data_IF_490405205642
#
_entry.id   IF_490405205642
#
_cell.length_a   1.000
_cell.length_b   1.000
_cell.length_c   1.000
_cell.angle_alpha   90.00
_cell.angle_beta   90.00
_cell.angle_gamma   90.00
#
_symmetry.space_group_name_H-M   'P 1'
#
loop_
_entity.id
_entity.type
_entity.pdbx_description
1 polymer ?
#
# COMPACT_ATOMS: atom_id res chain seq x y z
N UNK A 1 6.11 -10.00 -8.40
CA UNK A 1 6.56 -8.41 -8.56
C UNK A 1 8.08 -8.50 -8.16
N UNK A 2 8.91 -7.57 -8.58
CA UNK A 2 10.26 -7.51 -8.11
C UNK A 2 11.32 -8.96 -8.86
N UNK A 3 12.31 -9.11 -7.79
CA UNK A 3 12.74 -10.33 -8.04
C UNK A 3 12.44 -11.63 -7.64
N UNK A 4 11.24 -11.72 -7.23
CA UNK A 4 10.87 -12.98 -6.50
C UNK A 4 10.28 -13.90 -7.77
N UNK A 5 10.21 -14.84 -7.15
CA UNK A 5 9.70 -16.04 -8.12
C UNK A 5 8.14 -16.04 -7.94
N UNK A 6 7.32 -16.12 -9.25
CA UNK A 6 6.36 -16.22 -9.24
C UNK A 6 5.84 -17.24 -8.28
N UNK A 7 4.37 -17.34 -7.60
CA UNK A 7 3.45 -18.16 -6.74
C UNK A 7 2.30 -18.31 -7.65
N UNK A 8 1.62 -19.06 -8.22
CA UNK A 8 0.49 -18.98 -8.97
C UNK A 8 -0.73 -19.37 -8.07
N UNK A 9 -1.70 -19.34 -7.94
CA UNK A 9 -2.72 -19.23 -6.72
C UNK A 9 -2.25 -18.52 -5.82
N UNK A 10 -1.32 -17.30 -5.76
CA UNK A 10 -1.35 -16.80 -4.70
C UNK A 10 -2.44 -16.11 -4.15
N UNK A 11 -2.65 -16.37 -2.67
CA UNK A 11 -3.78 -15.25 -1.85
C UNK A 11 -2.97 -14.15 -1.17
N UNK A 12 -3.88 -13.03 -0.06
CA UNK A 12 -3.00 -12.50 0.76
C UNK A 12 -2.52 -13.56 1.96
N UNK A 13 -3.41 -14.36 2.58
CA UNK A 13 -2.83 -15.69 3.36
C UNK A 13 -1.89 -15.89 2.98
N UNK A 14 -1.13 -16.14 1.60
CA UNK A 14 0.05 -16.74 1.76
C UNK A 14 1.39 -15.78 2.01
N UNK A 15 1.29 -14.61 2.06
CA UNK A 15 2.29 -13.73 2.41
C UNK A 15 2.92 -13.56 3.83
N UNK A 16 1.79 -14.11 4.97
CA UNK A 16 2.64 -14.12 6.50
C UNK A 16 3.54 -15.22 5.96
N UNK A 17 3.41 -16.16 5.53
CA UNK A 17 4.13 -17.39 5.64
C UNK A 17 5.51 -16.97 4.62
N UNK A 18 5.58 -16.42 3.63
CA UNK A 18 6.78 -15.55 3.39
C UNK A 18 7.33 -14.88 4.30
N UNK A 19 6.72 -14.22 5.17
CA UNK A 19 7.54 -13.18 6.17
C UNK A 19 8.09 -14.55 7.18
N UNK A 20 7.21 -14.99 7.64
CA UNK A 20 7.57 -16.17 8.47
C UNK A 20 9.36 -17.40 8.21
N UNK A 21 9.31 -17.36 6.83
CA UNK A 21 10.36 -17.87 5.66
C UNK A 21 11.42 -16.67 6.14
N UNK A 22 10.95 -15.61 5.52
CA UNK A 22 12.21 -14.23 5.88
C UNK A 22 12.37 -14.28 7.57
N UNK A 23 11.68 -14.13 8.50
CA UNK A 23 12.14 -13.85 9.89
C UNK A 23 12.86 -15.01 10.31
N UNK A 24 12.34 -16.12 10.09
CA UNK A 24 13.31 -17.25 10.54
C UNK A 24 15.08 -17.38 9.65
N UNK A 25 14.91 -17.06 8.68
CA UNK A 25 16.17 -16.50 7.98
C UNK A 25 16.97 -15.45 8.83
N UNK A 26 16.38 -14.33 9.06
CA UNK A 26 17.20 -13.04 9.93
C UNK A 26 17.53 -13.84 10.94
N UNK A 27 16.76 -14.36 11.59
CA UNK A 27 16.97 -14.53 12.98
C UNK A 27 15.84 -13.87 14.06
N UNK A 28 15.25 -13.39 13.26
CA UNK A 28 14.28 -12.37 13.81
C UNK A 28 12.96 -13.45 14.80
N UNK A 29 12.91 -12.96 16.30
CA UNK A 29 12.45 -13.42 17.41
C UNK A 29 11.28 -12.82 17.10
N UNK A 30 10.99 -11.75 17.10
CA UNK A 30 9.79 -10.98 17.17
C UNK A 30 10.21 -9.18 16.42
N UNK A 31 8.83 -9.29 15.56
CA UNK A 31 9.39 -7.88 14.66
C UNK A 31 7.24 -7.18 14.94
N UNK A 32 7.05 -5.98 14.02
CA UNK A 32 6.27 -5.32 13.60
C UNK A 32 5.98 -5.70 11.80
N UNK A 33 4.94 -4.95 11.49
CA UNK A 33 4.79 -5.30 10.18
C UNK A 33 4.46 -3.98 9.57
N UNK A 34 4.52 -3.53 8.57
CA UNK A 34 4.24 -2.13 8.02
C UNK A 34 3.43 -2.11 6.75
N UNK A 35 2.51 -1.81 6.29
CA UNK A 35 1.73 -2.11 4.92
C UNK A 35 1.23 -0.25 4.77
N UNK A 36 1.43 -0.06 3.09
CA UNK A 36 1.43 0.89 2.91
C UNK A 36 0.52 0.61 1.47
N UNK A 37 -0.65 1.44 1.80
CA UNK A 37 -1.62 1.51 0.23
C UNK A 37 -1.70 -0.16 -0.41
N UNK A 38 -1.89 -0.73 -1.18
CA UNK A 38 -1.83 -2.27 -1.61
C UNK A 38 -1.12 -2.96 -0.84
N UNK A 39 0.05 -2.70 0.06
CA UNK A 39 0.78 -3.51 1.59
C UNK A 39 -0.43 -3.45 2.42
N UNK A 40 -1.42 -2.51 2.47
CA UNK A 40 -2.80 -2.78 3.85
C UNK A 40 -2.92 -4.08 3.62
N UNK A 41 -3.58 -4.40 2.78
CA UNK A 41 -4.38 -5.70 2.90
C UNK A 41 -3.07 -6.80 3.47
N UNK A 42 -2.16 -6.68 3.00
CA UNK A 42 -1.11 -7.93 3.20
C UNK A 42 -0.59 -7.69 4.63
N UNK A 43 -0.93 -6.51 4.95
CA UNK A 43 -0.50 -6.35 6.83
C UNK A 43 -1.38 -6.97 7.55
N UNK A 44 -2.75 -6.87 6.98
CA UNK A 44 -3.98 -7.16 7.68
C UNK A 44 -3.69 -8.99 7.53
N UNK A 45 -3.16 -9.40 6.67
CA UNK A 45 -2.80 -10.78 6.55
C UNK A 45 -2.08 -11.37 7.71
N UNK A 46 -1.30 -10.78 7.83
CA UNK A 46 -0.19 -11.14 8.63
C UNK A 46 -0.69 -10.81 10.19
N UNK A 47 -1.49 -9.48 10.55
CA UNK A 47 -2.06 -9.96 11.88
C UNK A 47 -3.07 -10.14 11.82
N UNK A 48 -4.08 -11.42 10.86
CA UNK A 48 -4.91 -12.49 10.99
C UNK A 48 -3.57 -13.53 11.74
N UNK A 49 -3.08 -14.02 10.93
CA UNK A 49 -2.74 -15.42 10.87
C UNK A 49 -0.78 -15.45 12.21
N UNK A 50 -0.74 -14.27 12.07
CA UNK A 50 0.70 -14.79 13.00
C UNK A 50 0.46 -14.91 14.15
N UNK A 51 1.26 -15.41 14.84
CA UNK A 51 1.74 -15.73 16.10
C UNK A 51 1.87 -14.86 17.08
N UNK A 52 1.41 -14.74 18.22
CA UNK A 52 1.75 -13.30 19.08
C UNK A 52 3.32 -13.65 19.98
N UNK A 53 3.90 -14.59 19.62
CA UNK A 53 5.45 -14.70 20.06
C UNK A 53 5.80 -13.88 19.01
N UNK A 54 5.93 -14.23 17.78
CA UNK A 54 6.19 -13.53 16.69
C UNK A 54 6.10 -11.48 16.00
N UNK A 55 4.54 -11.66 15.93
CA UNK A 55 4.73 -10.33 15.17
C UNK A 55 3.73 -9.15 16.65
N UNK A 56 4.15 -8.44 16.60
CA UNK A 56 3.59 -7.52 18.20
C UNK A 56 3.02 -6.41 18.03
N UNK A 57 3.11 -5.74 16.54
CA UNK A 57 2.76 -4.66 16.00
C UNK A 57 2.20 -4.87 14.74
N UNK A 58 0.96 -3.64 14.23
CA UNK A 58 0.92 -3.44 12.75
C UNK A 58 0.55 -2.10 12.45
N UNK A 59 1.27 -1.30 11.39
CA UNK A 59 0.57 0.03 10.86
C UNK A 59 0.37 -0.47 9.45
N UNK A 60 -0.56 0.83 9.69
CA UNK A 60 -1.30 0.40 7.65
C UNK A 60 -1.78 2.10 7.74
N UNK A 61 -0.42 2.28 6.76
CA UNK A 61 -0.51 4.14 6.09
C UNK A 61 -1.30 3.92 4.83
N UNK A 62 -2.37 4.74 4.77
CA UNK A 62 -3.25 4.73 3.71
C UNK A 62 -3.73 3.75 2.63
N UNK A 63 -3.67 2.76 3.54
CA UNK A 63 -3.72 0.90 3.20
C UNK A 63 -5.52 0.74 2.80
N UNK A 64 -5.46 0.08 1.46
CA UNK A 64 -7.22 -0.41 1.13
C UNK A 64 -7.67 -1.47 2.13
N UNK A 65 -8.41 -1.26 2.38
CA UNK A 65 -9.34 -2.25 3.90
C UNK A 65 -10.47 -3.23 2.24
N UNK A 66 -10.99 -3.85 3.37
CA UNK A 66 -11.34 -4.82 2.39
C UNK A 66 -12.83 -4.85 1.00
N UNK A 67 -13.24 -4.98 0.26
CA UNK A 67 -13.61 -4.45 -0.84
C UNK A 67 -15.38 -3.88 -0.41
N UNK A 68 -15.86 -4.77 0.39
CA UNK A 68 -17.20 -4.05 0.93
C UNK A 68 -17.40 -3.34 1.98
N UNK A 69 -16.54 -2.58 2.31
CA UNK A 69 -16.09 -1.09 2.50
C UNK A 69 -16.65 0.19 1.71
N UNK A 70 -16.20 -0.55 0.19
CA UNK A 70 -16.47 0.52 -1.00
C UNK A 70 -15.62 1.79 -0.94
N UNK A 71 -15.52 2.37 -2.33
CA UNK A 71 -14.40 3.48 -2.51
C UNK A 71 -15.33 4.39 -2.29
N UNK A 72 -15.80 4.73 -1.78
CA UNK A 72 -16.74 6.38 -1.55
C UNK A 72 -15.98 7.17 -1.03
N UNK A 73 -15.56 8.60 -1.67
CA UNK A 73 -14.65 9.42 -1.86
C UNK A 73 -13.57 9.52 -2.61
N UNK A 74 -13.39 8.03 -3.11
CA UNK A 74 -11.86 7.95 -4.02
C UNK A 74 -12.33 8.80 -5.13
N UNK A 75 -11.42 9.33 -6.14
CA UNK A 75 -11.83 9.86 -7.27
C UNK A 75 -11.80 8.86 -8.41
N UNK A 76 -12.56 9.28 -9.26
CA UNK A 76 -13.15 8.93 -10.32
C UNK A 76 -12.34 7.91 -10.63
N UNK A 77 -11.24 8.34 -11.51
CA UNK A 77 -9.88 6.76 -12.00
C UNK A 77 -10.06 5.84 -11.04
N UNK A 78 -10.10 6.12 -9.76
CA UNK A 78 -9.12 4.99 -8.48
C UNK A 78 -10.81 3.84 -8.47
N UNK A 79 -12.01 5.32 -8.63
CA UNK A 79 -13.22 4.59 -8.19
C UNK A 79 -13.43 3.52 -9.15
N UNK A 80 -13.17 3.88 -10.62
CA UNK A 80 -13.25 2.93 -11.77
C UNK A 80 -12.16 1.80 -11.61
N UNK A 81 -11.24 2.02 -10.86
CA UNK A 81 -10.22 0.77 -10.90
C UNK A 81 -10.34 -0.11 -9.80
N UNK A 82 -10.56 0.41 -9.00
CA UNK A 82 -10.83 -0.56 -7.79
C UNK A 82 -11.53 -1.51 -7.59
N UNK A 83 -12.96 -0.82 -8.36
CA UNK A 83 -13.96 -1.42 -7.93
C UNK A 83 -14.50 -2.31 -9.50
N UNK A 84 -13.63 -1.50 -10.67
CA UNK A 84 -13.86 -3.07 -11.70
C UNK A 84 -12.66 -2.99 -12.25
N UNK A 85 -11.57 -2.41 -12.50
CA UNK A 85 -10.31 -2.81 -12.97
C UNK A 85 -9.47 -3.69 -13.00
N UNK A 86 -9.14 -3.57 -11.33
CA UNK A 86 -8.08 -4.73 -10.88
C UNK A 86 -9.12 -6.15 -10.76
N UNK A 87 -10.40 -5.69 -10.44
CA UNK A 87 -11.05 -6.95 -9.91
C UNK A 87 -11.71 -7.86 -11.38
N UNK A 88 -11.57 -7.25 -12.66
CA UNK A 88 -12.58 -8.15 -13.77
C UNK A 88 -11.32 -8.04 -14.81
N UNK A 89 -10.84 -7.14 -14.78
CA UNK A 89 -9.57 -7.02 -15.56
C UNK A 89 -8.28 -6.94 -15.33
N UNK A 90 -7.48 -7.06 -14.61
CA UNK A 90 -6.22 -6.64 -13.71
C UNK A 90 -5.09 -7.18 -14.82
N UNK A 91 -5.27 -7.89 -16.05
CA UNK A 91 -3.85 -7.73 -16.85
C UNK A 91 -4.18 -6.69 -17.51
N UNK A 92 -5.39 -6.04 -18.34
CA UNK A 92 -5.57 -4.79 -18.68
C UNK A 92 -5.00 -3.79 -17.75
N UNK A 93 -5.49 -3.74 -16.63
CA UNK A 93 -4.86 -2.57 -15.57
C UNK A 93 -3.65 -2.45 -15.20
N UNK A 94 -2.68 -4.05 -15.17
CA UNK A 94 -1.29 -4.39 -15.30
C UNK A 94 -0.61 -3.51 -16.62
N UNK A 95 -1.24 -4.18 -17.85
CA UNK A 95 -1.01 -3.33 -18.81
C UNK A 95 -0.72 -2.21 -19.26
N UNK A 96 -1.66 -1.20 -18.64
CA UNK A 96 -2.28 0.74 -18.65
C UNK A 96 -1.23 0.84 -17.96
N UNK A 97 -0.66 0.48 -16.65
CA UNK A 97 0.16 0.89 -15.59
C UNK A 97 1.53 0.81 -16.56
N UNK A 98 1.68 -0.07 -16.87
CA UNK A 98 3.09 -0.92 -17.37
C UNK A 98 3.38 0.17 -18.52
N UNK A 99 2.14 0.43 -19.31
CA UNK A 99 2.86 1.68 -20.18
C UNK A 99 2.98 3.21 -19.78
N UNK A 100 2.45 3.79 -19.03
CA UNK A 100 2.41 4.47 -18.47
C UNK A 100 3.93 4.22 -17.57
N UNK A 101 4.79 3.51 -17.57
CA UNK A 101 6.43 3.37 -16.92
C UNK A 101 6.96 4.30 -18.19
N UNK A 102 6.84 4.14 -19.12
CA UNK A 102 7.75 4.66 -20.11
C UNK A 102 8.86 4.26 -20.40
N UNK A 103 8.96 2.48 -19.99
CA UNK A 103 10.11 1.76 -20.18
C UNK A 103 11.05 1.97 -21.04
N UNK A 104 10.75 2.10 -22.29
CA UNK A 104 11.80 2.36 -23.54
C UNK A 104 12.64 3.44 -23.26
N UNK A 105 12.27 4.61 -22.16
CA UNK A 105 13.27 5.12 -22.16
C UNK A 105 14.51 4.93 -21.02
N UNK A 106 15.50 5.43 -21.00
CA UNK A 106 16.20 6.08 -19.10
C UNK A 106 15.98 5.86 -18.29
N UNK A 107 16.07 5.66 -17.00
CA UNK A 107 15.56 6.67 -15.56
C UNK A 107 15.70 7.89 -15.57
N UNK A 108 16.81 8.50 -15.94
CA UNK A 108 17.24 9.91 -16.50
C UNK A 108 16.05 10.51 -17.13
N UNK A 109 15.37 10.18 -18.13
CA UNK A 109 14.94 10.76 -18.86
C UNK A 109 13.47 10.40 -18.29
N UNK A 110 13.06 9.40 -17.55
CA UNK A 110 11.66 9.15 -17.39
C UNK A 110 11.63 10.11 -15.88
N UNK A 111 12.31 10.39 -14.67
CA UNK A 111 12.89 11.44 -13.84
C UNK A 111 12.81 12.51 -14.64
N UNK A 112 13.48 12.86 -15.45
CA UNK A 112 13.02 14.81 -15.95
C UNK A 112 11.78 14.63 -16.33
N UNK A 113 10.80 13.99 -17.23
CA UNK A 113 9.94 13.90 -17.82
C UNK A 113 8.93 13.76 -16.61
N UNK A 114 8.75 13.36 -15.66
CA UNK A 114 7.84 13.16 -14.47
C UNK A 114 7.99 14.74 -13.63
N UNK A 115 9.28 15.48 -13.46
CA UNK A 115 9.54 16.18 -12.52
C UNK A 115 8.88 17.44 -13.62
N UNK A 116 9.01 17.31 -14.88
CA UNK A 116 8.56 18.07 -15.80
C UNK A 116 6.89 18.54 -15.70
N UNK A 117 6.43 17.42 -15.82
CA UNK A 117 5.01 17.21 -15.47
C UNK A 117 4.50 17.20 -14.74
N UNK A 118 4.89 17.15 -13.19
CA UNK A 118 5.01 17.80 -11.65
C UNK A 118 5.16 19.44 -11.79
N UNK A 119 5.65 20.02 -12.70
CA UNK A 119 6.06 21.54 -12.46
C UNK A 119 4.89 21.91 -13.33
N UNK A 120 4.37 21.53 -13.91
CA UNK A 120 3.44 22.03 -15.36
C UNK A 120 2.46 22.02 -14.47
N UNK A 121 2.02 21.17 -13.31
CA UNK A 121 0.98 20.61 -12.85
C UNK A 121 0.90 21.06 -11.70
N UNK A 122 1.78 21.91 -11.10
CA UNK A 122 2.06 22.43 -9.62
C UNK A 122 0.81 23.59 -8.89
N UNK A 123 0.91 24.27 -10.02
CA UNK A 123 -0.61 25.49 -9.70
C UNK A 123 -1.93 24.79 -9.47
N UNK A 124 -1.99 23.30 -9.77
CA UNK A 124 -3.20 22.59 -9.52
C UNK A 124 -3.22 21.40 -8.43
N UNK A 125 -1.70 21.53 -7.82
CA UNK A 125 -1.70 20.54 -6.89
C UNK A 125 -1.90 20.64 -6.02
N UNK A 126 -2.41 19.83 -4.52
CA UNK A 126 -2.26 20.22 -3.57
C UNK A 126 -1.10 20.62 -2.99
N UNK A 127 -1.11 21.59 -1.82
CA UNK A 127 -0.09 22.13 -1.30
C UNK A 127 1.16 20.99 -0.79
N UNK A 128 0.21 20.27 -0.42
CA UNK A 128 1.12 19.24 0.27
C UNK A 128 1.85 18.15 -0.14
N UNK A 129 1.46 17.91 -2.09
CA UNK A 129 1.95 17.14 -2.56
C UNK A 129 2.95 17.77 -3.53
N UNK A 130 2.50 19.24 -4.00
CA UNK A 130 3.38 19.71 -4.46
C UNK A 130 5.16 19.63 -4.35
N UNK A 131 5.54 19.82 -3.08
CA UNK A 131 7.01 19.21 -2.03
C UNK A 131 7.20 17.83 -2.31
N UNK A 132 6.55 16.87 -2.35
CA UNK A 132 6.87 15.33 -3.19
C UNK A 132 6.99 15.36 -4.20
N UNK A 133 5.91 15.52 -5.09
CA UNK A 133 5.82 15.62 -6.48
C UNK A 133 7.55 16.58 -7.19
N UNK A 134 7.60 17.19 -6.96
CA UNK A 134 8.97 18.45 -7.30
C UNK A 134 10.10 17.65 -6.89
N UNK A 135 10.67 17.24 -5.30
CA UNK A 135 11.53 16.54 -4.85
C UNK A 135 12.18 15.38 -5.92
N UNK A 136 13.51 15.80 -6.03
CA UNK A 136 14.10 15.11 -7.44
C UNK A 136 14.27 13.54 -6.68
N UNK A 137 14.69 13.42 -5.65
CA UNK A 137 15.50 12.44 -4.44
C UNK A 137 14.10 11.58 -4.36
N UNK A 138 12.89 11.64 -4.22
CA UNK A 138 11.83 11.07 -4.16
C UNK A 138 11.04 10.43 -5.73
N UNK A 139 11.12 11.50 -6.76
CA UNK A 139 10.44 10.90 -7.79
C UNK A 139 11.72 10.08 -8.07
N UNK A 140 13.08 10.13 -8.16
CA UNK A 140 14.02 9.16 -8.82
C UNK A 140 14.03 8.25 -8.25
N UNK A 141 13.48 7.98 -6.49
CA UNK A 141 13.40 6.28 -5.84
C UNK A 141 12.27 5.75 -6.61
N UNK A 142 10.85 6.67 -6.93
CA UNK A 142 9.52 6.01 -7.31
C UNK A 142 10.24 5.19 -8.72
N UNK A 143 10.60 6.31 -9.81
CA UNK A 143 11.40 5.88 -11.33
C UNK A 143 11.78 4.40 -10.89
N UNK A 144 13.02 4.59 -10.03
CA UNK A 144 13.95 3.14 -10.18
C UNK A 144 12.78 2.19 -9.84
N UNK A 145 12.04 2.36 -8.90
CA UNK A 145 11.28 1.41 -8.12
C UNK A 145 10.22 0.72 -8.96
N UNK A 146 10.02 1.76 -10.12
CA UNK A 146 8.64 1.14 -11.01
C UNK A 146 9.25 -0.04 -11.74
N UNK A 147 10.73 0.30 -12.34
CA UNK A 147 11.91 -0.64 -12.97
C UNK A 147 11.28 -2.14 -12.95
N UNK A 148 11.86 -1.73 -11.16
CA UNK A 148 12.02 -3.13 -10.65
C UNK A 148 10.89 -4.22 -10.34
N UNK A 149 9.46 -3.57 -10.07
CA UNK A 149 8.13 -4.17 -10.11
C UNK A 149 7.60 -4.77 -10.99
N UNK A 150 8.05 -4.03 -12.36
CA UNK A 150 7.71 -4.58 -13.67
C UNK A 150 9.03 -5.58 -14.28
N UNK A 151 9.97 -5.48 -13.55
CA UNK A 151 10.91 -6.49 -14.42
C UNK A 151 10.54 -7.66 -14.80
N UNK A 152 10.25 -8.16 -14.58
CA UNK A 152 9.45 -10.04 -14.77
C UNK A 152 8.04 -9.78 -15.54
N UNK A 153 7.80 -8.81 -16.07
CA UNK A 153 6.60 -8.22 -16.82
C UNK A 153 5.43 -7.89 -15.73
N UNK A 154 4.04 -7.06 -16.23
CA UNK A 154 3.16 -7.36 -16.23
C UNK A 154 2.25 -8.33 -14.83
N UNK A 155 2.74 -9.72 -15.01
CA UNK A 155 1.60 -10.32 -14.24
C UNK A 155 1.79 -9.79 -12.85
N UNK A 156 2.55 -9.76 -11.82
CA UNK A 156 3.04 -9.35 -10.46
C UNK A 156 2.29 -8.63 -10.11
N UNK A 157 1.95 -7.31 -11.02
CA UNK A 157 1.56 -6.09 -10.98
C UNK A 157 -0.12 -6.70 -10.85
N UNK A 158 -0.40 -7.08 -11.44
CA UNK A 158 -1.89 -7.54 -12.47
C UNK A 158 -2.54 -8.47 -11.13
N UNK A 159 -1.84 -9.61 -10.44
CA UNK A 159 -1.99 -10.53 -9.71
C UNK A 159 -2.08 -9.69 -8.35
N UNK A 160 -1.17 -8.91 -7.72
CA UNK A 160 -1.21 -7.84 -6.60
C UNK A 160 -2.51 -7.31 -6.85
N UNK A 161 -2.98 -6.56 -7.74
CA UNK A 161 -3.80 -5.68 -8.12
C UNK A 161 -5.15 -6.12 -7.77
N UNK A 162 -5.33 -7.56 -8.41
CA UNK A 162 -6.72 -8.67 -8.27
C UNK A 162 -6.87 -8.68 -6.87
N UNK A 163 -5.47 -9.39 -6.03
CA UNK A 163 -6.01 -9.38 -4.83
C UNK A 163 -6.65 -8.40 -3.90
N UNK A 164 -5.77 -7.27 -4.04
CA UNK A 164 -6.42 -5.84 -3.26
C UNK A 164 -7.46 -5.75 -3.38
N UNK A 165 -8.01 -5.61 -4.89
CA UNK A 165 -9.61 -5.28 -5.59
C UNK A 165 -10.47 -6.79 -4.92
N UNK A 166 -10.24 -7.73 -4.58
CA UNK A 166 -10.78 -8.86 -4.63
C UNK A 166 -11.48 -9.23 -2.94
N UNK A 167 -11.87 -10.56 -2.37
CA UNK A 167 -11.97 -11.06 -1.37
C UNK A 167 -11.03 -11.14 -0.59
N UNK A 168 -10.52 -10.83 0.74
CA UNK A 168 -9.46 -10.99 1.35
C UNK A 168 -8.64 -12.53 2.15
N UNK A 169 -10.04 -13.13 2.18
CA UNK A 169 -10.30 -14.58 2.57
C UNK A 169 -10.28 -14.41 3.93
N UNK A 170 -10.20 -13.14 4.37
CA UNK A 170 -10.26 -13.35 6.34
C UNK A 170 -10.81 -11.57 6.77
N UNK A 171 -12.02 -12.00 7.77
CA UNK A 171 -12.39 -11.28 8.42
C UNK A 171 -11.39 -9.98 9.18
N UNK A 172 -11.93 -8.54 9.18
CA UNK A 172 -10.96 -7.56 10.28
C UNK A 172 -11.00 -8.27 11.70
N UNK A 173 -12.43 -8.74 11.65
CA UNK A 173 -12.55 -9.16 13.17
C UNK A 173 -12.20 -10.43 14.11
N UNK A 174 -11.61 -11.18 12.81
CA UNK A 174 -10.73 -12.28 13.00
C UNK A 174 -9.12 -11.93 14.14
N UNK A 175 -8.80 -11.11 13.57
CA UNK A 175 -7.84 -10.33 13.81
C UNK A 175 -7.87 -10.38 15.56
N UNK A 176 -6.36 -11.10 16.04
CA UNK A 176 -6.39 -11.40 17.96
C UNK A 176 -6.46 -10.19 18.79
N UNK A 177 -6.59 -10.14 19.72
CA UNK A 177 -7.09 -9.29 20.15
C UNK A 177 -6.09 -8.48 21.29
N UNK A 178 -4.48 -9.18 21.03
CA UNK A 178 -3.46 -8.79 21.90
C UNK A 178 -3.02 -7.95 20.68
N UNK A 179 -3.05 -7.50 19.63
CA UNK A 179 -2.39 -7.56 18.80
C UNK A 179 -2.69 -5.35 18.54
N UNK A 180 -2.00 -5.15 18.67
CA UNK A 180 -2.55 -3.35 18.39
C UNK A 180 -2.11 -3.20 17.17
N UNK A 181 -2.87 -2.42 16.27
CA UNK A 181 -3.03 -2.07 15.17
C UNK A 181 -3.05 -0.10 14.80
N UNK A 182 -2.39 -0.22 14.21
CA UNK A 182 -2.34 1.45 13.80
C UNK A 182 -2.60 1.79 12.44
N UNK A 183 -3.64 2.66 12.51
CA UNK A 183 -3.94 3.19 11.18
C UNK A 183 -3.84 4.62 10.41
N UNK A 184 -2.88 5.01 9.80
CA UNK A 184 -2.81 6.33 9.35
C UNK A 184 -3.14 6.64 8.33
N UNK A 185 -4.43 7.50 8.05
CA UNK A 185 -5.23 8.33 6.61
C UNK A 185 -4.86 9.63 6.49
N UNK A 186 -5.01 10.17 5.28
CA UNK A 186 -5.36 11.34 5.06
C UNK A 186 -6.48 11.54 4.58
N UNK A 187 -7.20 12.92 5.20
CA UNK A 187 -8.66 13.23 4.99
C UNK A 187 -8.74 13.59 3.97
N UNK A 188 -7.69 14.08 2.67
CA UNK A 188 -8.00 14.40 1.65
C UNK A 188 -7.41 13.25 0.71
N UNK A 189 -7.20 12.39 1.60
CA UNK A 189 -7.01 11.07 0.15
C UNK A 189 -8.27 10.84 -1.12
N UNK A 190 -7.43 10.72 -1.90
CA UNK A 190 -8.60 10.25 -3.09
C UNK A 190 -8.18 9.32 -4.21
N UNK A 191 -7.09 8.66 -3.36
CA UNK A 191 -6.85 7.07 -3.83
C UNK A 191 -7.46 6.04 -3.08
N UNK A 192 -6.94 6.41 -1.85
CA UNK A 192 -7.57 5.10 -0.48
C UNK A 192 -8.32 5.96 0.37
N UNK A 193 -9.67 6.69 0.22
CA UNK A 193 -10.19 7.30 1.19
C UNK A 193 -10.22 7.03 2.88
N UNK A 194 -10.49 8.10 3.61
CA UNK A 194 -10.06 7.52 5.17
C UNK A 194 -11.01 6.45 5.71
N UNK A 195 -12.54 6.14 4.91
CA UNK A 195 -13.13 5.63 5.20
C UNK A 195 -12.99 4.47 5.02
N UNK A 196 -11.43 3.98 4.65
CA UNK A 196 -11.31 2.69 5.01
C UNK A 196 -10.57 2.38 6.08
N UNK A 197 -9.77 3.30 6.74
CA UNK A 197 -9.55 3.55 8.37
C UNK A 197 -9.84 3.73 8.87
N UNK A 198 -11.12 4.62 8.94
CA UNK A 198 -12.80 4.47 9.67
C UNK A 198 -13.50 3.18 9.84
N UNK A 199 -13.35 2.27 8.77
CA UNK A 199 -14.06 0.57 8.71
C UNK A 199 -13.23 -0.03 9.51
N UNK A 200 -12.30 -0.31 9.27
CA UNK A 200 -10.96 -1.04 9.56
C UNK A 200 -10.94 -0.87 11.35
N UNK A 201 -10.91 0.55 11.87
CA UNK A 201 -10.88 0.69 13.08
C UNK A 201 -12.10 0.30 13.84
N UNK A 202 -12.64 0.59 13.22
CA UNK A 202 -14.32 -0.08 14.10
C UNK A 202 -14.29 -1.48 13.86
N UNK A 203 -14.42 -1.76 13.00
CA UNK A 203 -14.26 -3.37 12.92
C UNK A 203 -13.11 -3.94 14.24
N UNK A 204 -12.29 -3.29 14.29
CA UNK A 204 -10.68 -3.70 15.31
C UNK A 204 -11.28 -3.60 16.56
N UNK A 205 -12.23 -2.49 16.85
CA UNK A 205 -12.73 -1.91 18.39
C UNK A 205 -11.30 -1.24 19.06
N UNK A 206 -11.53 -1.75 20.11
CA UNK A 206 -10.28 -0.85 20.89
C UNK A 206 -9.00 -0.90 20.72
N UNK A 207 -8.75 -2.02 19.98
CA UNK A 207 -7.44 -2.41 19.25
C UNK A 207 -6.51 -1.75 17.91
N UNK A 208 -7.41 -1.09 17.11
CA UNK A 208 -7.26 -0.19 16.14
C UNK A 208 -7.41 1.40 16.31
N UNK A 209 -6.06 1.70 16.02
CA UNK A 209 -5.80 3.18 16.48
C UNK A 209 -5.84 4.19 15.53
N UNK A 210 -6.88 4.43 14.87
CA UNK A 210 -7.21 5.43 13.92
C UNK A 210 -6.41 7.02 14.24
N UNK A 211 -5.38 7.26 13.21
CA UNK A 211 -5.09 8.55 13.17
C UNK A 211 -5.20 9.17 12.02
N UNK A 212 -6.32 10.07 11.99
CA UNK A 212 -6.70 11.17 10.36
C UNK A 212 -5.86 12.17 10.66
N UNK A 213 -5.27 12.85 9.22
CA UNK A 213 -4.71 14.21 9.48
C UNK A 213 -4.84 14.92 7.84
N UNK A 214 -5.23 15.90 7.66
CA UNK A 214 -5.34 16.70 6.56
C UNK A 214 -3.86 16.90 5.81
N UNK A 215 -3.99 15.52 5.20
CA UNK A 215 -3.13 15.13 4.18
C UNK A 215 -3.69 14.23 3.23
N UNK A 216 -3.10 14.34 1.90
CA UNK A 216 -3.69 13.43 0.77
C UNK A 216 -2.66 12.12 0.89
N UNK A 217 -2.95 11.08 -0.13
CA UNK A 217 -2.18 9.86 -0.38
C UNK A 217 -0.90 9.78 -0.40
N UNK A 218 0.04 10.63 -1.16
CA UNK A 218 1.33 10.77 -1.08
C UNK A 218 1.84 11.60 -0.08
N UNK A 219 1.32 12.31 0.60
CA UNK A 219 1.59 13.29 1.83
C UNK A 219 1.16 12.55 2.98
N UNK A 220 0.78 11.81 3.52
CA UNK A 220 0.51 10.90 4.73
C UNK A 220 1.79 9.97 4.60
N UNK A 221 2.10 9.75 3.47
CA UNK A 221 3.05 8.30 3.52
C UNK A 221 4.62 8.96 3.83
N UNK A 222 5.07 9.79 3.20
CA UNK A 222 6.22 10.76 2.80
C UNK A 222 6.36 11.57 4.34
N UNK A 223 5.19 12.68 4.62
CA UNK A 223 5.73 13.60 6.11
C UNK A 223 5.61 12.52 7.23
N UNK A 224 5.07 11.43 7.49
CA UNK A 224 4.74 11.31 8.86
C UNK A 224 5.60 9.73 8.90
N UNK A 225 6.37 9.23 7.86
CA UNK A 225 7.18 7.77 8.04
C UNK A 225 7.97 7.81 9.17
N UNK A 226 8.71 8.94 9.58
CA UNK A 226 9.43 9.07 10.78
C UNK A 226 8.81 8.17 12.24
N UNK A 227 7.96 8.86 12.21
CA UNK A 227 6.65 8.90 13.13
C UNK A 227 5.65 7.75 13.06
N UNK A 228 5.44 6.80 11.95
CA UNK A 228 5.17 5.77 11.39
C UNK A 228 6.18 4.72 11.84
N UNK A 229 7.20 4.79 11.69
CA UNK A 229 8.39 3.97 12.31
C UNK A 229 8.74 4.34 13.40
N UNK A 230 8.74 5.27 14.15
CA UNK A 230 9.08 5.64 15.66
C UNK A 230 7.61 4.48 16.23
N UNK A 231 6.29 5.00 16.39
CA UNK A 231 5.05 4.19 16.83
C UNK A 231 5.63 2.61 16.76
N UNK A 232 5.89 2.11 15.31
CA UNK A 232 6.43 0.66 14.84
C UNK A 232 7.46 0.14 15.92
N UNK A 233 8.41 1.03 16.25
CA UNK A 233 9.69 0.30 16.78
C UNK A 233 9.25 0.22 18.28
N UNK A 234 8.62 1.61 18.72
CA UNK A 234 8.20 1.33 20.30
C UNK A 234 7.73 0.36 21.04
N UNK A 235 6.46 -0.47 19.70
CA UNK A 235 6.12 -1.95 20.55
C UNK A 235 6.38 -2.64 20.16
N UNK A 236 8.17 -3.23 19.77
CA UNK A 236 8.77 -4.50 19.44
C UNK A 236 9.62 -4.38 20.62
#
# INVERSE_FOLDING_TARGET
MGLSTPQPGRTLLDHPKDLEHLATHLNLKEFGVLGVSGGGPYALACATTMPSEKLKCVSIVCGIGPPDIGMSGAGWFHWVGFNYGWRYAPRLAGWFFHQQGRFHLSDDERLQLQLQDAEKKKATLPRQEAEIWLDREIVGRMVMTSRQYFAQGIDGVSHDGHLVGTEFGFRIEDIRSDLPVRLWYGKDDTFVPMNHGIQIAKRLGSRGHLRLEDDTHASIFFKWGKEVLADLVRKI
#
